data_IF_758383105524
#
_entry.id   IF_758383105524
#
_cell.length_a   1.000
_cell.length_b   1.000
_cell.length_c   1.000
_cell.angle_alpha   90.00
_cell.angle_beta   90.00
_cell.angle_gamma   90.00
#
_symmetry.space_group_name_H-M   'P 1'
#
loop_
_entity.id
_entity.type
_entity.pdbx_description
1 polymer ?
#
# COMPACT_ATOMS: atom_id res chain seq x y z
N UNK A 1 7.44 -0.99 -26.36
CA UNK A 1 6.05 -1.06 -25.11
C UNK A 1 5.28 0.19 -25.23
N UNK A 2 3.79 0.40 -26.07
CA UNK A 2 3.43 1.65 -26.22
C UNK A 2 2.41 1.83 -24.62
N UNK A 3 2.96 2.83 -23.84
CA UNK A 3 2.16 3.30 -22.65
C UNK A 3 0.80 4.35 -23.89
N UNK A 4 0.00 3.76 -23.88
CA UNK A 4 -1.25 4.65 -24.50
C UNK A 4 -1.83 5.20 -22.78
N UNK A 5 -2.09 6.50 -22.71
CA UNK A 5 -2.81 7.23 -21.83
C UNK A 5 -3.92 6.77 -21.86
N UNK A 6 -4.90 6.41 -21.05
CA UNK A 6 -6.35 6.43 -21.35
C UNK A 6 -6.64 7.04 -20.58
N UNK A 7 -6.57 8.17 -20.76
CA UNK A 7 -7.45 9.77 -20.39
C UNK A 7 -7.93 10.41 -21.82
N UNK A 8 -8.93 9.75 -22.65
CA UNK A 8 -9.89 9.83 -23.62
C UNK A 8 -10.65 8.62 -24.12
N UNK A 9 -11.69 8.98 -23.78
CA UNK A 9 -13.19 8.60 -23.83
C UNK A 9 -13.03 8.33 -25.54
N UNK A 10 -12.46 7.51 -26.52
CA UNK A 10 -12.53 7.63 -27.49
C UNK A 10 -13.11 5.82 -27.54
N UNK A 11 -14.10 5.48 -27.43
CA UNK A 11 -14.88 3.63 -27.79
C UNK A 11 -14.06 3.85 -29.58
N UNK A 12 -13.28 3.06 -29.38
CA UNK A 12 -13.01 2.73 -31.12
C UNK A 12 -13.75 1.45 -31.55
N UNK A 13 -14.67 1.68 -32.76
CA UNK A 13 -15.31 1.00 -32.71
C UNK A 13 -15.01 -0.29 -32.96
N UNK A 14 -16.14 -1.70 -33.02
CA UNK A 14 -15.78 -2.91 -32.65
C UNK A 14 -15.03 -3.40 -34.22
N UNK A 15 -15.37 -2.44 -35.35
CA UNK A 15 -14.75 -2.76 -36.45
C UNK A 15 -12.85 -3.31 -35.86
N UNK A 16 -12.47 -2.08 -35.70
CA UNK A 16 -11.12 -1.47 -35.57
C UNK A 16 -10.22 -3.20 -34.44
N UNK A 17 -11.01 -3.80 -33.70
CA UNK A 17 -10.97 -5.00 -32.57
C UNK A 17 -10.85 -6.06 -33.15
N UNK A 18 -10.93 -6.18 -34.63
CA UNK A 18 -11.36 -7.50 -34.84
C UNK A 18 -10.09 -8.12 -35.19
N UNK A 19 -9.88 -9.70 -34.48
CA UNK A 19 -8.40 -10.20 -34.07
C UNK A 19 -8.16 -9.59 -32.92
N UNK A 20 -8.21 -9.00 -32.40
CA UNK A 20 -7.35 -8.30 -30.65
C UNK A 20 -8.02 -9.21 -29.97
N UNK A 21 -6.95 -9.94 -29.35
CA UNK A 21 -6.97 -10.08 -27.73
C UNK A 21 -7.09 -10.29 -26.58
N UNK A 22 -7.82 -9.67 -25.53
CA UNK A 22 -7.27 -9.37 -24.30
C UNK A 22 -6.13 -9.81 -23.63
N UNK A 23 -5.66 -8.79 -23.37
CA UNK A 23 -4.04 -9.43 -22.40
C UNK A 23 -4.73 -9.09 -21.13
N UNK A 24 -4.72 -8.36 -19.97
CA UNK A 24 -4.94 -8.09 -19.32
C UNK A 24 -6.31 -7.52 -18.96
N UNK A 25 -7.10 -6.94 -17.87
CA UNK A 25 -8.15 -6.80 -17.38
C UNK A 25 -7.99 -6.41 -16.10
N UNK A 26 -8.36 -5.00 -15.40
CA UNK A 26 -7.99 -4.66 -14.02
C UNK A 26 -9.54 -5.71 -13.32
N UNK A 27 -9.44 -5.95 -11.94
CA UNK A 27 -10.20 -6.17 -11.18
C UNK A 27 -10.83 -5.21 -10.93
N UNK A 28 -12.31 -6.16 -10.30
CA UNK A 28 -13.45 -5.12 -10.53
C UNK A 28 -13.69 -4.03 -8.71
N UNK A 29 -13.75 -3.00 -8.75
CA UNK A 29 -14.02 -2.46 -7.58
C UNK A 29 -14.02 -3.39 -6.11
N UNK A 30 -13.43 -3.39 -4.91
CA UNK A 30 -13.98 -3.65 -3.78
C UNK A 30 -15.60 -3.50 -3.71
N UNK A 31 -16.50 -4.65 -3.55
CA UNK A 31 -18.19 -4.31 -3.47
C UNK A 31 -17.72 -3.04 -2.02
N UNK A 32 -17.37 -3.24 -0.74
CA UNK A 32 -17.48 -2.26 -0.41
C UNK A 32 -15.95 -1.39 0.04
N UNK A 33 -16.10 0.06 -0.75
CA UNK A 33 -14.72 1.17 -0.67
C UNK A 33 -14.72 1.04 0.99
N UNK A 34 -12.92 0.96 0.84
CA UNK A 34 -12.59 2.03 2.14
C UNK A 34 -12.20 2.97 1.51
N UNK A 35 -12.36 4.02 2.95
CA UNK A 35 -11.90 5.66 3.06
C UNK A 35 -11.12 6.13 2.19
N UNK A 36 -9.89 5.07 1.56
CA UNK A 36 -9.34 5.12 0.67
C UNK A 36 -9.34 4.53 -0.85
N UNK A 37 -10.66 4.03 -1.01
CA UNK A 37 -10.78 3.85 -2.50
C UNK A 37 -9.85 2.44 -2.83
N UNK A 38 -9.16 1.86 -1.67
CA UNK A 38 -8.51 0.30 -2.32
C UNK A 38 -8.91 -0.78 -3.10
N UNK A 39 -8.40 -1.06 -3.78
CA UNK A 39 -8.97 -2.62 -4.66
C UNK A 39 -9.05 -3.66 -3.25
N UNK A 40 -9.42 -4.61 -3.47
CA UNK A 40 -9.46 -5.89 -2.78
C UNK A 40 -8.35 -6.65 -2.48
N UNK A 41 -7.38 -6.40 -3.40
CA UNK A 41 -6.15 -7.10 -3.24
C UNK A 41 -4.82 -6.07 -2.31
N UNK A 42 -5.16 -4.67 -2.17
CA UNK A 42 -4.71 -3.63 -1.35
C UNK A 42 -5.19 -3.90 -0.19
N UNK A 43 -6.23 -3.90 0.44
CA UNK A 43 -6.89 -4.28 1.27
C UNK A 43 -6.20 -5.12 2.41
N UNK A 44 -5.90 -6.29 1.71
CA UNK A 44 -5.56 -7.72 2.34
C UNK A 44 -4.06 -7.18 2.53
N UNK A 45 -3.24 -6.46 2.00
CA UNK A 45 -1.11 -6.32 2.10
C UNK A 45 -1.18 -5.81 3.67
N UNK A 46 -1.87 -5.51 4.40
CA UNK A 46 -1.65 -4.93 5.73
C UNK A 46 -2.52 -5.68 6.86
N UNK A 47 -2.76 -7.01 6.40
CA UNK A 47 -3.57 -7.59 7.29
C UNK A 47 -2.75 -8.79 8.05
N UNK A 48 -2.78 -8.74 9.34
CA UNK A 48 -1.81 -9.65 9.85
C UNK A 48 -2.99 -10.70 10.63
N UNK A 49 -2.70 -12.08 10.12
CA UNK A 49 -3.01 -13.24 10.31
C UNK A 49 -2.74 -13.72 11.41
N UNK A 50 -3.35 -14.39 12.24
CA UNK A 50 -2.98 -15.05 13.36
C UNK A 50 -1.68 -16.31 13.08
N UNK A 51 -0.33 -16.10 13.52
CA UNK A 51 0.69 -17.39 13.57
C UNK A 51 1.21 -16.51 12.48
N UNK A 52 1.41 -15.30 11.65
CA UNK A 52 1.89 -14.43 10.87
C UNK A 52 3.28 -14.09 11.46
N UNK A 53 2.43 -13.61 12.72
CA UNK A 53 3.16 -12.22 13.50
C UNK A 53 4.29 -12.88 14.35
N UNK A 54 4.83 -14.27 14.14
CA UNK A 54 5.92 -14.93 14.33
C UNK A 54 6.73 -14.98 13.72
N UNK A 55 6.43 -15.01 12.45
CA UNK A 55 7.18 -15.15 11.57
C UNK A 55 7.99 -14.29 10.86
N UNK A 56 7.10 -12.94 10.93
CA UNK A 56 7.77 -11.93 10.51
C UNK A 56 9.15 -11.29 11.25
N UNK A 57 9.77 -10.53 10.09
CA UNK A 57 10.83 -9.72 10.49
C UNK A 57 10.33 -8.89 11.28
N UNK A 58 11.33 -7.90 12.29
CA UNK A 58 10.70 -7.10 12.97
C UNK A 58 10.63 -6.06 12.18
N UNK A 59 11.16 -5.86 11.08
CA UNK A 59 11.38 -4.32 9.82
C UNK A 59 9.94 -4.58 8.87
N UNK A 60 9.29 -5.85 9.12
CA UNK A 60 8.04 -5.53 8.15
C UNK A 60 6.81 -4.51 8.36
N UNK A 61 6.76 -4.40 7.55
CA UNK A 61 5.63 -2.78 7.79
C UNK A 61 4.33 -3.15 8.14
N UNK A 62 4.33 -4.41 8.58
CA UNK A 62 2.43 -4.31 9.00
C UNK A 62 2.73 -4.43 10.50
N UNK A 63 4.19 -4.80 10.66
CA UNK A 63 4.19 -4.87 12.14
C UNK A 63 4.44 -2.54 12.76
N UNK A 64 4.33 -2.12 12.04
CA UNK A 64 4.20 -0.44 12.19
C UNK A 64 3.30 0.19 12.78
N UNK A 65 3.36 0.48 13.68
CA UNK A 65 2.45 1.11 14.64
C UNK A 65 1.47 2.33 14.19
N UNK A 66 2.19 3.14 13.59
CA UNK A 66 1.23 4.59 13.23
C UNK A 66 0.55 4.20 12.01
N UNK A 67 0.68 2.96 11.49
CA UNK A 67 0.23 2.32 10.59
C UNK A 67 -1.43 1.77 10.97
N UNK A 68 -1.06 0.98 12.27
CA UNK A 68 -1.74 0.22 12.61
C UNK A 68 -3.06 1.14 13.14
N UNK A 69 -2.41 2.02 13.58
CA UNK A 69 -3.45 2.69 14.73
C UNK A 69 -4.67 3.41 13.57
N UNK A 70 -3.76 4.00 12.71
CA UNK A 70 -4.90 4.77 11.16
C UNK A 70 -5.65 3.88 10.99
N UNK A 71 -5.08 2.57 11.13
CA UNK A 71 -6.40 1.48 10.17
C UNK A 71 -7.20 1.34 11.29
N UNK A 72 -7.24 0.99 12.66
CA UNK A 72 -8.24 1.10 13.84
C UNK A 72 -8.83 2.65 13.56
N UNK A 73 -8.64 3.69 13.03
CA UNK A 73 -9.28 4.59 13.30
C UNK A 73 -8.63 5.69 14.45
N UNK A 74 -7.62 5.37 14.85
CA UNK A 74 -6.94 5.98 16.34
C UNK A 74 -5.79 7.01 15.93
N UNK A 75 -6.49 8.03 15.25
CA UNK A 75 -5.99 9.30 14.53
C UNK A 75 -5.04 10.17 15.39
N UNK A 76 -5.29 10.06 16.68
CA UNK A 76 -3.97 10.98 17.68
C UNK A 76 -3.03 9.88 18.23
N UNK A 77 -2.81 8.72 18.57
CA UNK A 77 -2.38 7.59 17.98
C UNK A 77 -1.22 7.34 17.07
N UNK A 78 -1.68 7.26 16.31
CA UNK A 78 -0.98 7.16 15.15
C UNK A 78 -0.60 8.50 14.35
N UNK A 79 -0.68 9.57 14.83
CA UNK A 79 0.23 10.83 14.94
C UNK A 79 1.46 11.42 15.71
N UNK A 80 1.14 10.48 16.59
CA UNK A 80 1.97 10.56 17.86
C UNK A 80 2.93 9.56 17.63
N UNK A 81 2.63 8.38 17.34
CA UNK A 81 3.92 7.71 16.52
C UNK A 81 4.58 7.63 15.30
N UNK A 82 3.66 8.28 14.67
CA UNK A 82 4.70 8.73 13.00
C UNK A 82 5.79 9.49 13.60
N UNK A 83 5.56 10.60 14.60
CA UNK A 83 6.51 11.79 15.25
C UNK A 83 7.45 11.03 15.46
N UNK A 84 7.10 9.90 16.44
CA UNK A 84 8.24 8.51 17.51
C UNK A 84 9.15 8.34 16.24
N UNK A 85 8.77 7.50 15.26
CA UNK A 85 9.43 6.44 14.42
C UNK A 85 10.25 7.87 13.60
N UNK A 86 9.73 8.93 13.15
CA UNK A 86 10.95 9.89 12.24
C UNK A 86 11.70 10.49 12.83
N UNK A 87 11.90 10.73 13.98
CA UNK A 87 12.20 11.43 14.95
C UNK A 87 13.55 10.33 15.08
N UNK A 88 13.38 9.28 15.27
CA UNK A 88 14.37 8.13 15.66
C UNK A 88 15.01 8.05 14.22
N UNK A 89 14.39 7.66 13.32
CA UNK A 89 15.29 7.97 12.10
C UNK A 89 16.15 8.75 11.38
N UNK A 90 15.22 10.19 11.65
CA UNK A 90 15.90 11.23 11.63
C UNK A 90 17.82 11.54 12.07
N UNK A 91 17.46 10.75 13.39
CA UNK A 91 18.76 10.87 14.15
C UNK A 91 19.45 9.90 13.87
N UNK A 92 19.79 9.14 13.46
CA UNK A 92 20.22 7.93 13.08
C UNK A 92 20.63 8.28 11.17
N UNK A 93 20.13 8.96 10.69
CA UNK A 93 20.11 9.09 9.31
C UNK A 93 21.44 10.29 9.40
N UNK A 94 21.72 10.88 10.62
CA UNK A 94 22.78 12.09 10.75
C UNK A 94 24.25 10.84 11.35
N UNK A 95 23.83 9.71 11.59
CA UNK A 95 25.25 8.92 12.06
C UNK A 95 25.77 7.39 11.31
N UNK A 96 25.20 6.87 10.20
CA UNK A 96 24.92 6.05 9.46
C UNK A 96 23.95 6.05 8.25
N UNK A 97 24.53 5.09 6.82
CA UNK A 97 23.76 5.29 5.91
C UNK A 97 23.33 4.41 5.51
N UNK A 98 22.40 3.25 6.30
CA UNK A 98 21.94 1.97 6.31
C UNK A 98 20.06 2.40 6.34
N UNK A 99 20.11 2.65 5.16
CA UNK A 99 18.37 2.72 4.82
C UNK A 99 17.24 1.71 5.89
N UNK A 100 17.65 0.59 6.19
CA UNK A 100 16.62 -0.50 6.53
C UNK A 100 16.54 -0.54 8.65
N UNK A 101 17.41 0.06 9.35
CA UNK A 101 17.66 -0.54 10.64
C UNK A 101 16.47 -0.01 11.70
N UNK A 102 15.32 0.84 11.43
CA UNK A 102 14.70 2.02 12.01
C UNK A 102 13.48 1.38 12.21
N UNK A 103 12.83 1.15 11.33
CA UNK A 103 11.18 1.63 11.22
C UNK A 103 10.15 0.26 12.46
N UNK A 104 10.66 -0.44 13.10
CA UNK A 104 10.22 -1.70 13.65
C UNK A 104 10.10 -1.64 15.34
N UNK A 105 10.92 -0.19 16.04
CA UNK A 105 10.67 -0.12 17.40
C UNK A 105 10.50 1.44 17.84
#
# INVERSE_FOLDING_TARGET
MYYSNLDAFKVKSADQLQGASLLWEKNKPAPNPTRYNLSSFAITLNELTPGLQEKLPPTDSRLRPDQRHLENGEYEKANTEKLRLERRQRMVSSHTPSLLRLFCK
#
